data_IF_178839209245
#
_entry.id   IF_178839209245
#
_cell.length_a   1.000
_cell.length_b   1.000
_cell.length_c   1.000
_cell.angle_alpha   90.00
_cell.angle_beta   90.00
_cell.angle_gamma   90.00
#
_symmetry.space_group_name_H-M   'P 1'
#
loop_
_entity.id
_entity.type
_entity.pdbx_description
1 polymer ?
#
# COMPACT_ATOMS: atom_id res chain seq x y z
N UNK A 1 -4.61 -1.53 -11.62
CA UNK A 1 -3.47 -0.94 -10.73
C UNK A 1 -2.48 -0.62 -11.58
N UNK A 2 -1.78 0.37 -11.24
CA UNK A 2 -0.83 1.38 -12.04
C UNK A 2 0.16 0.27 -13.22
N UNK A 3 0.59 -1.13 -12.64
CA UNK A 3 1.37 -1.74 -13.73
C UNK A 3 0.91 -2.22 -14.91
N UNK A 4 -0.90 -2.36 -14.34
CA UNK A 4 -1.55 -3.42 -15.19
C UNK A 4 -2.01 -1.92 -16.25
N UNK A 5 -2.07 -0.76 -15.66
CA UNK A 5 -2.43 0.44 -16.50
C UNK A 5 -1.80 1.56 -17.34
N UNK A 6 -0.64 1.12 -17.18
CA UNK A 6 0.80 2.05 -17.87
C UNK A 6 0.55 2.46 -19.41
N UNK A 7 0.51 1.14 -19.79
CA UNK A 7 0.00 0.87 -21.25
C UNK A 7 -1.08 2.15 -21.73
N UNK A 8 -2.10 1.89 -21.22
CA UNK A 8 -2.91 2.86 -21.44
C UNK A 8 -3.06 4.16 -20.95
N UNK A 9 -2.56 4.50 -19.74
CA UNK A 9 -2.05 6.45 -19.68
C UNK A 9 -0.89 6.78 -20.25
N UNK A 10 -0.16 5.63 -20.81
CA UNK A 10 0.52 6.29 -22.08
C UNK A 10 0.05 6.41 -23.56
N UNK A 11 -0.47 5.88 -23.49
CA UNK A 11 -1.09 5.38 -24.77
C UNK A 11 -2.54 7.65 -25.13
N UNK A 12 -3.04 8.24 -23.71
CA UNK A 12 -3.62 8.95 -23.96
C UNK A 12 -2.96 10.03 -24.56
N UNK A 13 -3.77 10.40 -25.07
CA UNK A 13 -3.41 12.19 -25.55
C UNK A 13 -2.93 13.04 -24.31
N UNK A 14 -2.05 13.82 -24.27
CA UNK A 14 -1.81 14.94 -23.24
C UNK A 14 -2.96 15.75 -22.71
N UNK A 15 -3.57 16.18 -23.83
CA UNK A 15 -4.55 17.10 -23.61
C UNK A 15 -5.74 16.12 -23.20
N UNK A 16 -6.49 15.15 -23.27
CA UNK A 16 -7.16 14.79 -22.14
C UNK A 16 -6.72 14.11 -21.01
N UNK A 17 -5.69 13.92 -20.86
CA UNK A 17 -4.64 13.76 -19.41
C UNK A 17 -5.07 15.57 -18.22
N UNK A 18 -4.51 16.18 -18.64
CA UNK A 18 -4.67 17.39 -18.51
C UNK A 18 -6.49 18.09 -18.15
N UNK A 19 -7.20 17.36 -18.93
CA UNK A 19 -8.51 17.86 -18.41
C UNK A 19 -9.24 16.90 -17.58
N UNK A 20 -8.29 15.94 -17.23
CA UNK A 20 -9.32 15.01 -15.87
C UNK A 20 -7.52 15.02 -14.44
N UNK A 21 -8.47 15.62 -13.48
CA UNK A 21 -7.59 15.56 -12.16
C UNK A 21 -7.31 14.12 -11.72
N UNK A 22 -8.20 12.94 -12.33
CA UNK A 22 -8.19 11.28 -12.14
C UNK A 22 -6.73 11.13 -13.17
N UNK A 23 -6.22 11.63 -14.15
CA UNK A 23 -5.26 11.26 -15.10
C UNK A 23 -4.54 11.81 -14.81
N UNK A 24 -4.19 13.05 -14.47
CA UNK A 24 -3.05 13.44 -13.92
C UNK A 24 -2.64 12.97 -12.22
N UNK A 25 -3.32 13.11 -11.32
CA UNK A 25 -3.11 11.93 -10.50
C UNK A 25 -2.55 10.98 -11.03
N UNK A 26 -2.91 9.71 -11.70
CA UNK A 26 -2.47 8.55 -12.09
C UNK A 26 -1.41 8.71 -12.63
N UNK A 27 -1.03 9.43 -13.65
CA UNK A 27 -0.13 9.95 -14.44
C UNK A 27 1.27 10.14 -13.90
N UNK A 28 0.96 11.30 -12.36
CA UNK A 28 2.05 11.31 -11.00
C UNK A 28 2.62 10.27 -10.85
N UNK A 29 1.42 9.14 -9.94
CA UNK A 29 1.77 8.18 -9.39
C UNK A 29 2.21 6.85 -10.24
N UNK A 30 2.34 6.95 -11.66
CA UNK A 30 2.35 5.97 -12.24
C UNK A 30 4.36 6.41 -12.86
N UNK A 31 4.48 7.44 -12.63
CA UNK A 31 6.11 8.29 -12.97
C UNK A 31 7.18 7.82 -11.69
N UNK A 32 6.09 8.30 -10.51
CA UNK A 32 6.69 7.92 -9.51
C UNK A 32 7.23 6.84 -9.49
N UNK A 33 6.31 5.44 -10.08
CA UNK A 33 6.24 3.87 -9.24
C UNK A 33 7.70 3.57 -10.24
N UNK A 34 7.67 4.21 -11.61
CA UNK A 34 8.96 3.65 -12.73
C UNK A 34 9.97 4.69 -12.48
N UNK A 35 10.24 5.12 -10.66
CA UNK A 35 11.12 6.23 -10.57
C UNK A 35 11.70 7.47 -11.39
N UNK A 36 10.37 8.15 -12.66
CA UNK A 36 10.66 9.04 -13.32
C UNK A 36 10.39 9.94 -11.88
N UNK A 37 10.93 10.86 -11.25
CA UNK A 37 10.13 11.94 -10.26
C UNK A 37 9.75 13.10 -10.59
N UNK A 38 11.30 13.70 -11.94
CA UNK A 38 10.44 14.55 -12.96
C UNK A 38 9.15 14.51 -13.60
N UNK A 39 9.05 13.14 -14.25
CA UNK A 39 7.32 13.33 -14.95
C UNK A 39 6.40 13.49 -13.22
N UNK A 40 6.65 12.94 -12.35
CA UNK A 40 6.00 12.65 -11.05
C UNK A 40 5.26 13.81 -10.75
N UNK A 41 6.59 14.94 -10.79
CA UNK A 41 6.63 16.34 -10.48
C UNK A 41 5.68 17.39 -10.74
N UNK A 42 6.13 16.90 -12.45
CA UNK A 42 5.18 17.34 -13.40
C UNK A 42 3.72 17.35 -13.36
N UNK A 43 3.25 16.05 -13.63
CA UNK A 43 1.76 16.02 -13.24
C UNK A 43 1.16 16.40 -12.30
N UNK A 44 2.09 16.13 -11.15
CA UNK A 44 1.83 16.95 -9.84
C UNK A 44 1.64 18.53 -9.94
N UNK A 45 2.35 18.95 -10.18
CA UNK A 45 2.22 20.93 -10.62
C UNK A 45 1.15 20.86 -11.72
N UNK A 46 1.03 20.40 -12.60
CA UNK A 46 -0.79 20.14 -13.53
C UNK A 46 -2.16 19.89 -13.14
N UNK A 47 -1.92 18.80 -12.24
CA UNK A 47 -3.12 19.17 -11.06
C UNK A 47 -3.01 20.37 -9.87
N UNK A 48 -2.08 20.50 -9.63
CA UNK A 48 -1.99 22.04 -8.59
C UNK A 48 -3.00 23.37 -9.34
N UNK A 49 -1.96 23.09 -10.71
CA UNK A 49 -2.59 24.37 -11.71
C UNK A 49 -3.88 24.56 -11.53
N UNK A 50 -4.81 23.09 -11.87
CA UNK A 50 -6.26 22.83 -12.16
C UNK A 50 -6.70 23.41 -10.77
N UNK A 51 -6.37 22.69 -9.69
CA UNK A 51 -6.98 23.29 -8.39
C UNK A 51 -6.70 24.69 -8.30
N UNK A 52 -5.77 25.56 -8.47
CA UNK A 52 -5.52 27.15 -7.96
C UNK A 52 -6.77 27.85 -9.14
N UNK A 53 -7.16 26.82 -10.29
CA UNK A 53 -8.49 27.61 -11.38
C UNK A 53 -9.88 27.31 -10.69
N UNK A 54 -10.10 26.21 -9.91
CA UNK A 54 -11.55 25.53 -9.36
C UNK A 54 -11.91 26.13 -8.14
N UNK A 55 -12.49 26.78 -8.26
CA UNK A 55 -14.05 27.40 -7.15
C UNK A 55 -13.48 26.34 -5.89
N UNK A 56 -13.72 26.95 -4.62
CA UNK A 56 -13.55 26.41 -3.62
C UNK A 56 -14.90 25.42 -3.11
N UNK A 57 -15.68 25.63 -3.47
CA UNK A 57 -17.37 24.83 -3.59
C UNK A 57 -17.59 24.25 -4.52
N UNK A 58 -16.65 23.93 -5.93
CA UNK A 58 -16.79 23.30 -6.92
C UNK A 58 -16.44 21.62 -6.62
N UNK A 59 -17.57 20.96 -7.45
CA UNK A 59 -17.56 19.65 -7.03
C UNK A 59 -15.75 18.88 -7.90
N UNK A 60 -15.63 19.43 -8.72
CA UNK A 60 -14.39 18.95 -9.53
C UNK A 60 -13.09 20.13 -8.41
N UNK A 61 -13.51 20.71 -8.06
CA UNK A 61 -12.60 21.24 -7.52
C UNK A 61 -11.70 20.54 -6.24
N UNK A 62 -12.96 19.96 -5.09
CA UNK A 62 -12.82 19.14 -4.18
C UNK A 62 -12.37 18.03 -4.02
N UNK A 63 -12.79 17.30 -5.43
CA UNK A 63 -11.70 16.16 -6.25
C UNK A 63 -10.53 16.10 -6.07
N UNK A 64 -10.31 17.58 -7.16
CA UNK A 64 -9.02 17.71 -7.63
C UNK A 64 -8.28 18.29 -5.95
N UNK A 65 -8.81 18.67 -5.48
CA UNK A 65 -8.24 18.52 -4.04
C UNK A 65 -7.30 17.52 -2.95
N UNK A 66 -8.22 16.99 -3.06
CA UNK A 66 -8.76 15.45 -2.81
C UNK A 66 -7.65 14.81 -3.16
N UNK A 67 -7.24 14.65 -4.85
CA UNK A 67 -6.30 13.89 -4.86
C UNK A 67 -4.76 14.32 -5.10
N UNK A 68 -4.94 15.86 -5.02
CA UNK A 68 -3.81 16.89 -4.72
C UNK A 68 -3.09 15.91 -3.24
N UNK A 69 -3.94 16.17 -2.10
CA UNK A 69 -3.64 15.62 -0.96
C UNK A 69 -3.31 14.22 -0.73
N UNK A 70 -3.98 13.10 -1.58
CA UNK A 70 -3.33 11.86 -1.99
C UNK A 70 -2.29 11.67 -2.28
N UNK A 71 -2.04 12.40 -3.01
CA UNK A 71 -0.39 12.52 -3.28
C UNK A 71 0.69 12.66 -2.80
N UNK A 72 0.34 14.13 -2.04
CA UNK A 72 1.13 14.66 -0.84
C UNK A 72 1.64 13.23 0.14
N UNK A 73 0.59 12.40 0.34
CA UNK A 73 1.12 11.61 1.59
C UNK A 73 1.35 10.46 0.59
N UNK A 74 0.99 10.00 -0.54
CA UNK A 74 1.43 8.33 -1.27
C UNK A 74 2.57 8.51 -2.06
N UNK A 75 3.07 9.87 -2.47
CA UNK A 75 4.52 9.80 -3.65
C UNK A 75 5.40 9.19 -2.93
N UNK A 76 6.23 8.46 -2.98
CA UNK A 76 7.44 7.60 -2.49
C UNK A 76 8.70 8.76 -2.29
N UNK A 77 9.13 9.67 -3.47
CA UNK A 77 10.23 10.82 -3.11
C UNK A 77 9.29 11.38 -2.10
N UNK A 78 8.39 11.79 -1.85
CA UNK A 78 8.36 12.88 -0.47
C UNK A 78 8.36 12.60 0.73
N UNK A 79 8.51 11.28 0.95
CA UNK A 79 8.74 10.12 1.97
C UNK A 79 8.00 10.47 2.95
N UNK A 80 8.51 10.31 4.72
CA UNK A 80 7.71 10.56 5.15
C UNK A 80 7.28 11.37 6.50
N UNK A 81 8.81 12.41 6.65
CA UNK A 81 9.15 13.29 6.86
C UNK A 81 7.82 14.84 7.38
N UNK A 82 7.12 14.81 5.85
CA UNK A 82 6.14 16.01 6.40
C UNK A 82 4.35 15.30 6.56
N UNK A 83 4.50 13.92 6.79
CA UNK A 83 3.29 13.04 6.80
C UNK A 83 2.45 13.36 8.43
N UNK A 84 4.08 13.43 9.66
CA UNK A 84 2.73 14.15 10.70
C UNK A 84 2.23 15.60 10.46
N UNK A 85 2.25 16.41 9.53
CA UNK A 85 1.83 17.26 9.42
C UNK A 85 0.69 17.25 8.25
N UNK A 86 1.11 16.35 7.49
CA UNK A 86 -0.06 16.56 6.08
C UNK A 86 -1.37 15.49 6.70
N UNK A 87 -1.35 14.47 7.30
CA UNK A 87 -2.36 13.55 7.88
C UNK A 87 -3.14 14.48 8.70
N UNK A 88 -2.89 14.86 9.32
CA UNK A 88 -4.01 15.78 10.41
C UNK A 88 -4.33 17.14 9.54
N UNK A 89 -3.46 17.97 8.97
CA UNK A 89 -4.60 18.72 7.79
C UNK A 89 -5.10 17.98 6.75
N UNK A 90 -5.17 16.93 6.08
CA UNK A 90 -5.82 16.32 5.40
C UNK A 90 -7.41 15.77 6.21
N UNK A 91 -6.92 15.62 7.10
CA UNK A 91 -8.13 15.14 8.13
C UNK A 91 -9.01 16.71 8.54
N UNK A 92 -8.15 16.97 8.91
CA UNK A 92 -9.21 18.76 8.86
C UNK A 92 -9.44 19.22 7.40
N UNK A 93 -9.09 19.07 6.30
CA UNK A 93 -9.89 19.31 5.28
C UNK A 93 -11.20 18.49 4.80
N UNK A 94 -11.13 17.06 5.37
CA UNK A 94 -11.65 16.20 5.03
C UNK A 94 -13.58 16.46 5.95
N UNK A 95 -13.52 16.82 7.70
CA UNK A 95 -13.87 17.34 8.31
C UNK A 95 -14.63 18.79 8.17
N UNK A 96 -14.08 19.07 7.51
CA UNK A 96 -14.24 20.85 6.55
C UNK A 96 -15.50 20.10 5.38
N UNK A 97 -15.39 19.27 4.77
CA UNK A 97 -15.97 18.95 3.39
C UNK A 97 -15.39 19.71 2.53
N UNK A 98 -14.06 20.05 2.62
CA UNK A 98 -13.53 20.89 1.57
C UNK A 98 -12.71 20.23 0.57
N UNK A 99 -12.50 18.62 0.76
CA UNK A 99 -11.59 17.84 -0.05
C UNK A 99 -12.81 16.23 0.14
N UNK A 100 -12.61 15.55 -1.35
CA UNK A 100 -13.33 14.14 -1.15
C UNK A 100 -11.99 13.55 -1.16
N UNK A 101 -11.60 12.43 -0.83
CA UNK A 101 -10.52 11.21 -0.93
C UNK A 101 -10.99 10.00 -2.45
N UNK A 102 -10.20 10.05 -3.18
CA UNK A 102 -10.16 8.90 -4.26
C UNK A 102 -9.87 7.30 -3.19
N UNK A 103 -10.71 6.56 -3.44
CA UNK A 103 -10.15 5.09 -3.11
C UNK A 103 -8.78 4.53 -3.85
N UNK A 104 -8.29 4.42 -2.61
CA UNK A 104 -6.92 3.93 -3.48
C UNK A 104 -6.22 2.92 -2.65
N UNK A 105 -5.25 2.05 -3.10
CA UNK A 105 -4.75 1.10 -2.37
C UNK A 105 -3.58 1.31 -1.21
N UNK A 106 -3.56 0.99 0.14
CA UNK A 106 -2.45 0.95 0.92
C UNK A 106 -1.32 0.32 1.04
N UNK A 107 -0.91 -0.56 0.27
CA UNK A 107 -0.27 -1.26 0.31
C UNK A 107 0.42 -1.67 -1.62
N UNK A 108 -0.46 -0.97 -2.22
CA UNK A 108 -0.16 -1.53 -3.70
C UNK A 108 -0.06 -2.87 -3.91
N UNK A 109 -0.32 -3.91 -3.26
CA UNK A 109 -0.59 -5.26 -3.52
C UNK A 109 0.64 -5.91 -2.80
N UNK A 110 1.37 -5.28 -2.01
CA UNK A 110 2.32 -5.42 -1.15
C UNK A 110 2.04 -6.21 0.37
N UNK A 111 2.15 -7.38 0.78
CA UNK A 111 2.08 -7.88 1.70
C UNK A 111 2.94 -7.33 3.14
N UNK A 112 2.83 -5.52 2.98
CA UNK A 112 3.59 -4.74 4.06
C UNK A 112 2.75 -3.45 3.57
N UNK A 113 2.49 -2.88 5.11
CA UNK A 113 2.28 -1.55 5.20
C UNK A 113 3.32 -0.87 5.31
N UNK A 114 4.28 -1.02 6.06
CA UNK A 114 5.55 -0.09 6.61
C UNK A 114 6.90 -0.25 5.52
N UNK A 115 6.64 -1.12 4.71
CA UNK A 115 7.73 -1.22 3.76
C UNK A 115 7.56 -1.37 1.80
N UNK A 116 6.15 -0.16 1.99
CA UNK A 116 5.35 -0.18 0.77
C UNK A 116 7.20 0.96 -0.04
N UNK A 117 5.97 2.13 -0.81
CA UNK A 117 6.65 3.01 -1.87
C UNK A 117 7.88 4.18 -0.99
N UNK A 118 7.67 3.90 0.32
CA UNK A 118 8.44 5.01 1.30
C UNK A 118 8.68 4.04 2.36
N UNK A 119 9.96 5.12 2.73
CA UNK A 119 11.31 4.75 4.19
C UNK A 119 10.78 5.23 5.18
N UNK A 120 10.02 4.13 6.00
CA UNK A 120 9.86 4.59 7.45
C UNK A 120 10.63 4.51 8.03
N UNK A 121 11.91 4.37 8.21
CA UNK A 121 12.80 4.01 8.95
C UNK A 121 12.76 5.15 9.80
N UNK A 122 12.64 6.37 9.63
CA UNK A 122 12.71 7.95 10.72
C UNK A 122 10.94 8.06 11.99
N UNK A 123 10.52 6.87 11.43
CA UNK A 123 8.77 6.66 11.96
C UNK A 123 9.00 5.83 13.01
N UNK A 124 9.78 4.62 12.56
CA UNK A 124 10.41 3.07 13.77
C UNK A 124 10.91 4.08 14.60
N UNK A 125 11.79 4.94 15.01
CA UNK A 125 12.20 5.41 15.97
C UNK A 125 11.54 6.06 17.12
N UNK A 126 10.46 6.34 16.74
CA UNK A 126 8.81 6.79 17.20
C UNK A 126 7.47 6.06 17.26
N UNK A 127 7.69 4.76 16.82
CA UNK A 127 6.18 4.59 16.63
C UNK A 127 5.10 3.89 17.31
N UNK A 128 5.40 4.08 18.61
CA UNK A 128 4.51 3.96 20.00
C UNK A 128 3.86 5.54 19.80
N UNK A 129 4.83 6.12 19.66
CA UNK A 129 4.24 8.00 19.91
C UNK A 129 2.91 7.88 18.60
N UNK A 130 3.86 7.70 17.66
CA UNK A 130 2.86 8.12 15.81
C UNK A 130 1.96 7.49 16.07
N UNK A 131 2.00 5.85 16.74
CA UNK A 131 1.05 4.94 16.73
C UNK A 131 -0.45 5.99 17.57
N UNK A 132 -0.07 6.26 18.82
CA UNK A 132 -1.12 7.02 19.84
C UNK A 132 -1.38 8.21 18.82
N UNK A 133 -0.50 8.62 18.61
CA UNK A 133 -1.36 10.20 17.72
C UNK A 133 -1.83 10.32 16.24
N UNK A 134 -1.27 9.14 15.50
CA UNK A 134 -1.96 9.01 14.00
C UNK A 134 -3.12 8.35 14.11
N UNK A 135 -3.36 7.52 14.86
CA UNK A 135 -4.04 6.42 14.43
C UNK A 135 -5.71 6.81 14.20
N UNK A 136 -6.00 7.57 15.28
CA UNK A 136 -7.66 8.25 14.63
C UNK A 136 -7.34 8.88 13.89
N UNK A 137 -6.55 10.03 13.42
CA UNK A 137 -6.49 10.61 12.41
C UNK A 137 -6.75 9.86 10.84
N UNK A 138 -5.69 9.02 10.96
CA UNK A 138 -5.39 7.92 9.90
C UNK A 138 -7.31 7.07 9.63
N UNK A 139 -7.67 6.28 10.40
CA UNK A 139 -8.98 5.61 10.72
C UNK A 139 -9.83 6.97 10.12
N UNK A 140 -10.55 7.77 10.84
CA UNK A 140 -11.25 8.91 10.16
C UNK A 140 -10.71 9.43 8.98
N UNK A 141 -9.72 9.36 8.50
CA UNK A 141 -9.61 9.78 6.93
C UNK A 141 -9.98 8.51 6.02
N UNK A 142 -9.38 7.22 6.23
CA UNK A 142 -9.28 6.22 5.39
C UNK A 142 -10.88 5.17 5.76
N UNK A 143 -11.78 5.84 6.58
CA UNK A 143 -12.53 5.07 7.26
C UNK A 143 -12.37 3.73 7.00
N UNK A 144 -13.27 2.89 6.49
CA UNK A 144 -13.69 1.32 6.54
C UNK A 144 -12.01 1.12 5.96
N UNK A 145 -11.09 1.38 4.79
CA UNK A 145 -10.33 0.72 4.45
C UNK A 145 -8.71 1.03 5.30
N UNK A 146 -9.07 1.49 6.74
CA UNK A 146 -7.79 1.69 7.70
C UNK A 146 -8.45 0.55 8.40
N UNK A 147 -8.80 -0.45 8.53
CA UNK A 147 -9.33 -1.58 9.93
C UNK A 147 -8.06 -2.50 9.71
N UNK A 148 -7.63 -2.68 10.62
CA UNK A 148 -6.11 -3.11 10.98
C UNK A 148 -5.16 -2.19 10.92
N UNK A 149 -5.63 -1.19 9.96
CA UNK A 149 -4.03 -0.70 9.43
C UNK A 149 -2.94 -0.24 10.73
N UNK A 150 -3.30 0.64 11.17
CA UNK A 150 -2.37 1.36 12.29
C UNK A 150 -1.83 -0.06 13.29
N UNK A 151 -2.69 -0.54 13.61
CA UNK A 151 -2.33 -2.00 14.61
C UNK A 151 -1.49 -3.31 13.36
N UNK A 152 -1.47 -3.16 12.67
CA UNK A 152 -0.67 -3.82 11.44
C UNK A 152 0.72 -3.03 11.59
N UNK A 153 0.51 -1.74 10.81
CA UNK A 153 1.92 -1.18 10.70
C UNK A 153 2.63 -0.86 12.10
N UNK A 154 2.38 -0.95 13.11
CA UNK A 154 3.23 -0.93 14.70
C UNK A 154 3.51 -2.25 14.66
N UNK A 155 2.55 -3.48 14.28
CA UNK A 155 3.24 -4.56 14.41
C UNK A 155 4.29 -4.91 13.66
N UNK A 156 4.29 -4.73 12.25
CA UNK A 156 5.43 -4.42 11.15
C UNK A 156 6.63 -3.83 11.68
N UNK A 157 6.50 -2.15 12.13
CA UNK A 157 7.66 -1.87 12.48
C UNK A 157 8.18 -2.52 13.76
N UNK A 158 7.75 -2.94 14.73
CA UNK A 158 8.14 -4.15 15.88
C UNK A 158 8.90 -5.49 15.53
N UNK A 159 8.22 -5.91 14.43
CA UNK A 159 8.92 -7.17 13.71
C UNK A 159 10.30 -7.14 13.25
N UNK A 160 9.89 -6.09 12.73
CA UNK A 160 11.33 -5.53 11.91
C UNK A 160 12.74 -5.13 12.84
N UNK A 161 12.29 -4.95 14.09
CA UNK A 161 13.14 -4.45 14.59
C UNK A 161 13.65 -5.97 15.71
N UNK A 162 13.11 -7.28 14.78
CA UNK A 162 13.37 -8.34 15.86
C UNK A 162 12.34 -8.42 17.13
N UNK A 163 11.75 -7.38 17.47
CA UNK A 163 10.27 -7.52 18.45
C UNK A 163 9.71 -9.12 18.18
N UNK A 164 9.04 -9.49 19.51
CA UNK A 164 7.90 -10.51 19.28
C UNK A 164 6.71 -9.89 19.28
N UNK A 165 6.08 -10.06 18.01
CA UNK A 165 4.59 -9.65 17.67
C UNK A 165 3.64 -10.49 17.64
N UNK A 166 3.96 -11.77 18.11
CA UNK A 166 2.81 -13.00 18.36
C UNK A 166 1.48 -12.38 19.32
N UNK A 167 1.72 -12.10 19.94
CA UNK A 167 0.17 -11.46 20.46
C UNK A 167 -0.35 -10.39 19.79
N UNK A 168 -0.05 -9.67 19.48
CA UNK A 168 -0.47 -8.49 18.58
C UNK A 168 -0.88 -8.97 17.42
N UNK A 169 -0.35 -10.01 16.79
CA UNK A 169 -1.48 -10.83 15.65
C UNK A 169 -2.14 -11.11 16.15
N UNK A 170 -2.23 -12.35 17.27
CA UNK A 170 -3.43 -12.74 17.32
C UNK A 170 -4.52 -11.84 18.46
N UNK A 171 -4.21 -10.41 18.69
CA UNK A 171 -5.48 -9.51 18.74
C UNK A 171 -6.10 -8.99 17.71
N UNK A 172 -5.18 -9.13 15.99
CA UNK A 172 -6.12 -8.57 15.00
C UNK A 172 -7.04 -9.69 14.83
N UNK A 173 -6.66 -11.02 14.63
CA UNK A 173 -7.25 -12.32 14.29
C UNK A 173 -8.75 -11.77 14.71
N UNK A 174 -9.49 -11.52 15.25
CA UNK A 174 -10.70 -11.13 15.64
C UNK A 174 -11.15 -10.41 14.54
N UNK A 175 -10.07 -9.44 14.12
CA UNK A 175 -10.85 -7.99 13.41
C UNK A 175 -10.71 -8.37 11.92
N UNK A 176 -10.47 -9.93 11.59
CA UNK A 176 -9.92 -10.29 10.48
C UNK A 176 -11.12 -10.69 9.41
N UNK A 177 -12.53 -10.69 10.29
CA UNK A 177 -13.66 -11.36 9.61
C UNK A 177 -14.38 -9.60 9.10
N UNK A 178 -14.05 -8.64 9.78
CA UNK A 178 -14.40 -7.17 9.62
C UNK A 178 -13.51 -6.92 8.35
N UNK A 179 -12.44 -6.93 8.33
CA UNK A 179 -11.28 -6.56 6.79
C UNK A 179 -12.25 -7.64 5.91
N UNK A 180 -12.45 -8.64 6.30
CA UNK A 180 -12.58 -9.50 4.93
C UNK A 180 -14.18 -9.14 4.15
N UNK A 181 -15.21 -8.75 5.59
CA UNK A 181 -16.12 -8.15 4.57
C UNK A 181 -16.48 -7.01 4.30
N UNK A 182 -15.53 -5.86 5.21
CA UNK A 182 -15.97 -4.63 4.67
C UNK A 182 -15.04 -4.02 5.01
N UNK A 183 -13.53 -4.72 5.03
CA UNK A 183 -12.11 -3.74 4.78
C UNK A 183 -11.87 -3.86 3.00
N UNK A 184 -10.46 -3.14 2.78
CA UNK A 184 -9.72 -3.97 1.71
C UNK A 184 -9.06 -4.77 1.53
N UNK A 185 -8.62 -5.88 0.42
CA UNK A 185 -8.05 -7.19 0.15
C UNK A 185 -6.52 -6.72 0.65
N UNK A 186 -6.21 -5.58 0.22
CA UNK A 186 -4.84 -5.23 0.68
C UNK A 186 -4.52 -5.45 2.36
N UNK A 187 -5.51 -4.94 2.91
CA UNK A 187 -5.44 -4.90 4.49
C UNK A 187 -5.20 -6.24 4.92
N UNK A 188 -6.35 -7.46 4.20
CA UNK A 188 -6.25 -8.91 4.24
C UNK A 188 -5.00 -9.68 4.01
N UNK A 189 -4.42 -8.80 2.80
CA UNK A 189 -3.01 -9.26 2.18
C UNK A 189 -2.15 -9.38 3.68
N UNK A 190 -2.01 -7.57 3.91
CA UNK A 190 -0.29 -7.58 4.47
C UNK A 190 -0.90 -7.86 6.42
N UNK A 191 -2.04 -7.90 6.75
CA UNK A 191 -2.35 -9.02 7.93
C UNK A 191 -1.46 -9.95 8.00
N UNK A 192 -2.40 -10.63 6.98
CA UNK A 192 -1.94 -12.35 7.01
C UNK A 192 -0.52 -12.76 6.33
N UNK A 193 0.20 -11.86 5.86
CA UNK A 193 1.75 -11.53 5.40
C UNK A 193 2.27 -11.59 6.42
N UNK A 194 2.00 -10.39 7.26
CA UNK A 194 2.63 -10.73 8.74
C UNK A 194 2.50 -11.47 9.65
N UNK A 195 1.56 -12.26 9.70
CA UNK A 195 1.49 -13.08 10.31
C UNK A 195 1.60 -14.22 9.86
N UNK A 196 2.45 -15.13 8.87
CA UNK A 196 2.92 -15.83 8.15
C UNK A 196 4.33 -15.60 8.78
N UNK A 197 4.94 -14.37 8.56
CA UNK A 197 6.07 -13.52 8.42
C UNK A 197 6.51 -14.15 10.12
N UNK A 198 6.31 -13.50 10.61
CA UNK A 198 6.25 -14.13 12.22
C UNK A 198 5.88 -15.56 13.04
N UNK A 199 5.17 -16.35 12.14
CA UNK A 199 5.00 -17.94 12.24
C UNK A 199 5.93 -18.18 11.89
N UNK A 200 6.79 -18.02 10.61
CA UNK A 200 8.28 -18.37 10.16
C UNK A 200 9.16 -18.07 10.76
N UNK A 201 9.66 -16.72 11.34
CA UNK A 201 10.69 -16.34 12.35
C UNK A 201 10.48 -17.49 14.18
N UNK A 202 9.12 -17.69 14.19
CA UNK A 202 8.94 -18.41 15.20
C UNK A 202 9.48 -19.76 15.38
N UNK A 203 9.65 -20.17 14.32
CA UNK A 203 9.60 -21.58 13.40
C UNK A 203 8.95 -22.63 13.28
N UNK A 204 7.53 -21.91 12.86
CA UNK A 204 6.14 -22.38 12.57
C UNK A 204 6.30 -22.47 10.85
N UNK A 205 7.05 -22.91 10.16
CA UNK A 205 6.99 -23.09 8.44
C UNK A 205 5.94 -23.82 8.26
N UNK A 206 5.10 -24.21 8.83
CA UNK A 206 3.89 -25.41 8.49
C UNK A 206 2.46 -24.46 8.46
N UNK A 207 2.55 -23.80 9.71
CA UNK A 207 1.49 -22.84 9.89
C UNK A 207 1.74 -21.26 8.66
N UNK A 208 2.83 -20.99 8.49
CA UNK A 208 2.92 -19.94 7.73
C UNK A 208 2.84 -20.38 6.46
N UNK A 209 3.25 -21.52 6.03
CA UNK A 209 2.65 -22.39 4.37
C UNK A 209 1.30 -21.93 4.57
N UNK A 210 0.31 -22.45 5.41
CA UNK A 210 -1.18 -22.59 5.79
C UNK A 210 -1.57 -21.42 5.58
N UNK A 211 -1.48 -20.59 6.06
CA UNK A 211 -2.11 -19.43 6.48
C UNK A 211 -1.65 -18.00 4.47
N UNK A 212 -0.88 -18.43 3.78
CA UNK A 212 -0.58 -18.05 2.85
C UNK A 212 -0.86 -18.96 1.35
N UNK A 213 -1.27 -19.82 1.79
CA UNK A 213 -2.09 -21.26 0.94
C UNK A 213 -3.46 -20.97 0.79
N UNK A 214 -3.91 -20.79 1.96
CA UNK A 214 -5.97 -20.51 2.22
C UNK A 214 -6.20 -19.31 1.70
N UNK A 215 -4.78 -17.89 1.99
CA UNK A 215 -5.36 -16.89 1.27
C UNK A 215 -4.84 -16.68 -0.08
N UNK A 216 -4.39 -17.26 -0.50
CA UNK A 216 -4.29 -17.71 -2.16
C UNK A 216 -5.11 -18.26 -3.00
N UNK A 217 -5.60 -19.06 -2.31
CA UNK A 217 -6.75 -20.16 -2.56
C UNK A 217 -8.03 -18.81 -2.32
N UNK A 218 -8.47 -18.57 -1.94
CA UNK A 218 -9.53 -17.15 -1.18
C UNK A 218 -9.38 -15.95 -2.48
N UNK A 219 -8.61 -15.37 -2.53
CA UNK A 219 -7.96 -14.25 -3.17
C UNK A 219 -8.05 -14.74 -4.96
N UNK A 220 -7.61 -16.11 -5.11
CA UNK A 220 -8.31 -16.68 -6.88
C UNK A 220 -9.37 -16.98 -6.71
N UNK A 221 -10.35 -17.55 -6.10
CA UNK A 221 -11.71 -17.62 -6.52
C UNK A 221 -12.72 -16.10 -6.13
N UNK A 222 -11.67 -15.22 -5.80
CA UNK A 222 -12.62 -13.43 -5.56
C UNK A 222 -12.06 -13.12 -6.66
N UNK A 223 -11.17 -13.68 -7.55
CA UNK A 223 -10.52 -12.83 -9.03
C UNK A 223 -9.81 -11.64 -8.57
N UNK A 224 -8.81 -11.46 -7.83
CA UNK A 224 -7.79 -10.93 -6.89
C UNK A 224 -6.81 -10.92 -7.05
N UNK A 225 -6.01 -11.26 -8.58
CA UNK A 225 -5.03 -11.76 -9.45
C UNK A 225 -4.49 -10.73 -8.94
N UNK A 226 -4.04 -9.83 -8.34
CA UNK A 226 -2.36 -8.74 -8.83
C UNK A 226 -2.27 -9.57 -7.58
N UNK A 227 -2.97 -10.14 -6.24
CA UNK A 227 -1.45 -10.15 -5.51
C UNK A 227 -1.33 -12.14 -5.03
N UNK A 228 -1.16 -12.37 -5.66
CA UNK A 228 -0.93 -14.06 -6.38
C UNK A 228 0.49 -13.97 -6.86
N UNK A 229 1.28 -12.97 -7.15
CA UNK A 229 2.85 -13.27 -7.78
C UNK A 229 3.19 -12.61 -6.36
N UNK A 230 2.91 -12.20 -5.55
CA UNK A 230 3.36 -12.01 -4.54
C UNK A 230 3.40 -13.11 -3.12
N UNK A 231 2.35 -14.00 -3.05
CA UNK A 231 1.81 -14.99 -2.50
C UNK A 231 2.83 -15.98 -2.78
N UNK A 232 2.80 -16.36 -4.04
CA UNK A 232 3.92 -17.62 -4.78
C UNK A 232 5.23 -16.79 -3.98
N UNK A 233 5.36 -15.81 -4.35
CA UNK A 233 7.37 -15.45 -3.71
C UNK A 233 7.43 -15.41 -2.05
N UNK A 234 6.03 -15.01 -1.50
CA UNK A 234 6.19 -15.60 0.08
C UNK A 234 6.27 -17.18 0.22
N UNK A 235 5.31 -17.71 -0.57
CA UNK A 235 5.56 -19.43 -0.53
C UNK A 235 7.05 -20.06 -0.77
N UNK A 236 7.77 -19.47 -1.91
CA UNK A 236 8.99 -19.67 -2.18
C UNK A 236 10.24 -19.23 -1.34
N UNK A 237 10.12 -18.25 -0.47
CA UNK A 237 10.48 -17.97 1.08
C UNK A 237 10.80 -18.91 1.91
N UNK A 238 9.53 -19.71 2.09
CA UNK A 238 9.15 -20.48 2.84
C UNK A 238 10.18 -21.87 2.62
N UNK A 239 10.12 -21.84 1.24
CA UNK A 239 10.47 -23.32 0.54
C UNK A 239 11.85 -23.05 0.77
N UNK A 240 12.83 -21.69 1.04
CA UNK A 240 14.32 -21.50 1.28
C UNK A 240 14.49 -21.55 2.17
N UNK A 241 13.41 -21.50 3.47
CA UNK A 241 14.08 -21.42 4.42
C UNK A 241 13.63 -22.83 5.54
N UNK A 242 12.61 -24.10 4.71
CA UNK A 242 12.59 -25.39 4.92
C UNK A 242 13.86 -25.79 4.30
N UNK A 243 14.62 -25.45 3.52
CA UNK A 243 15.55 -26.06 2.83
C UNK A 243 15.25 -27.18 1.25
N UNK A 244 13.54 -26.59 1.13
CA UNK A 244 12.98 -27.15 -0.20
C UNK A 244 13.62 -26.50 -1.83
N UNK A 245 14.90 -26.64 -2.05
CA UNK A 245 15.57 -25.73 -2.71
C UNK A 245 14.78 -25.83 -4.21
N UNK A 246 14.76 -27.51 -4.59
CA UNK A 246 13.72 -27.46 -5.41
C UNK A 246 12.87 -26.86 -5.97
N UNK A 247 11.31 -26.48 -4.80
CA UNK A 247 10.24 -25.73 -5.17
C UNK A 247 10.90 -24.66 -5.49
N UNK A 248 11.84 -23.75 -4.74
CA UNK A 248 12.09 -22.43 -4.51
C UNK A 248 12.86 -22.15 -6.06
N UNK A 249 13.77 -23.01 -7.00
CA UNK A 249 14.43 -23.11 -7.80
C UNK A 249 13.25 -23.19 -9.23
N UNK A 250 12.36 -24.04 -9.08
CA UNK A 250 10.96 -24.12 -9.84
C UNK A 250 10.23 -22.88 -9.92
N UNK A 251 10.19 -22.22 -8.56
CA UNK A 251 9.76 -20.73 -8.29
C UNK A 251 10.36 -19.46 -9.52
N UNK A 252 11.51 -19.70 -9.05
CA UNK A 252 12.25 -18.95 -9.75
C UNK A 252 12.52 -18.92 -11.39
N UNK A 253 12.69 -20.17 -11.82
CA UNK A 253 12.67 -20.28 -13.32
C UNK A 253 11.22 -20.18 -14.05
N UNK A 254 10.20 -20.78 -13.75
CA UNK A 254 8.71 -20.16 -13.66
C UNK A 254 8.04 -18.76 -13.41
N UNK A 255 8.71 -18.30 -12.31
CA UNK A 255 7.48 -17.32 -11.92
C UNK A 255 7.97 -16.24 -11.20
N UNK A 256 9.03 -15.89 -10.77
CA UNK A 256 10.12 -15.25 -11.00
C UNK A 256 10.01 -14.09 -11.77
N UNK A 257 10.19 -12.47 -11.90
CA UNK A 257 10.08 -11.44 -12.72
C UNK A 257 11.38 -11.56 -13.05
N UNK A 258 11.26 -11.91 -14.69
CA UNK A 258 12.51 -11.84 -15.63
C UNK A 258 13.63 -10.29 -15.85
N UNK A 259 12.77 -9.02 -16.01
CA UNK A 259 13.40 -8.09 -15.73
C UNK A 259 12.94 -7.00 -14.50
N UNK A 260 14.09 -6.39 -14.43
CA UNK A 260 14.11 -5.40 -13.11
C UNK A 260 13.83 -4.40 -13.58
N UNK A 261 12.20 -4.87 -13.88
CA UNK A 261 11.36 -3.37 -13.65
C UNK A 261 11.12 -2.71 -12.41
N UNK A 262 10.81 -1.39 -12.08
CA UNK A 262 10.34 -0.81 -10.97
C UNK A 262 9.52 -1.37 -10.15
N UNK A 263 8.19 -1.51 -11.10
CA UNK A 263 6.93 -2.66 -10.82
C UNK A 263 7.53 -3.56 -10.15
N UNK A 264 8.20 -4.59 -10.48
CA UNK A 264 8.72 -5.91 -10.04
C UNK A 264 9.62 -5.54 -8.94
N UNK A 265 10.25 -4.35 -8.47
CA UNK A 265 11.34 -3.92 -7.53
C UNK A 265 10.18 -3.66 -6.43
N UNK A 266 8.95 -3.81 -6.45
CA UNK A 266 7.59 -3.55 -5.10
C UNK A 266 7.34 -4.76 -5.10
N UNK A 267 7.54 -6.01 -5.53
CA UNK A 267 7.39 -7.36 -4.96
C UNK A 267 8.49 -8.03 -3.69
N UNK A 268 7.48 -7.68 -2.97
CA UNK A 268 8.43 -8.16 -1.35
C UNK A 268 7.85 -9.08 -0.90
N UNK A 269 9.11 -10.05 -0.92
CA UNK A 269 8.90 -11.40 -0.40
C UNK A 269 9.27 -11.63 1.09
#
# INVERSE_FOLDING_TARGET
HYAEMEKYYRSLPETEILASPSLMQGMSMLCALVMDYEGSERWYGELQKFVEHCGRQDAAGKQARGRLAWLDISLPQRGVKGLTETIPAVFRLLTNKEVALPSFSVTSALPSIMNGGKDFSEWSKKDDLLYKTLRLPVEAVLGRDSVCLADCAIAESKFEKGEDVAGRMLSLLPQMNEVRNHGTSDMEFAVSGLLARSQLANGQPTDARRTIMVLRECFAERGLTRFLPNMDAMLCRIDMHTGDLDAADAWYREKAPCEPTHLNVMRRY
#
